data_IF_137791844332
#
_entry.id   IF_137791844332
#
_cell.length_a   1.000
_cell.length_b   1.000
_cell.length_c   1.000
_cell.angle_alpha   90.00
_cell.angle_beta   90.00
_cell.angle_gamma   90.00
#
_symmetry.space_group_name_H-M   'P 1'
#
loop_
_entity.id
_entity.type
_entity.pdbx_description
1 polymer ?
#
# COMPACT_ATOMS: atom_id res chain seq x y z
N UNK A 1 0.10 12.48 2.03
CA UNK A 1 0.97 11.49 2.81
C UNK A 1 2.15 11.50 3.51
N UNK A 2 2.31 10.58 4.67
CA UNK A 2 4.04 10.70 5.35
C UNK A 2 3.74 9.54 6.02
N UNK A 3 4.89 8.50 6.28
CA UNK A 3 4.75 7.50 6.70
C UNK A 3 4.10 8.13 8.45
N UNK A 4 3.49 6.67 8.54
CA UNK A 4 2.57 7.04 10.59
C UNK A 4 1.16 7.33 9.84
N UNK A 5 0.88 7.88 8.17
CA UNK A 5 -0.26 8.34 7.97
C UNK A 5 -1.70 7.35 8.22
N UNK A 6 -2.63 7.21 8.77
CA UNK A 6 -3.80 6.55 8.71
C UNK A 6 -4.38 6.96 7.46
N UNK A 7 -4.54 5.79 6.44
CA UNK A 7 -5.10 5.94 5.07
C UNK A 7 -6.00 4.91 4.62
N UNK A 8 -6.94 5.14 4.10
CA UNK A 8 -8.16 4.39 3.20
C UNK A 8 -7.92 4.29 1.36
N UNK A 9 -7.95 2.92 0.95
CA UNK A 9 -7.95 2.82 -0.59
C UNK A 9 -9.51 2.94 -0.75
N UNK A 10 -9.06 4.12 -2.05
CA UNK A 10 -10.22 4.83 -2.51
C UNK A 10 -10.35 4.00 -4.11
N UNK A 11 -9.11 3.32 -4.84
CA UNK A 11 -9.52 2.90 -6.27
C UNK A 11 -9.82 1.25 -6.00
N UNK A 12 -10.18 0.78 -7.01
CA UNK A 12 -9.88 -0.47 -7.12
C UNK A 12 -8.49 -1.03 -7.44
N UNK A 13 -8.12 -1.73 -6.56
CA UNK A 13 -6.59 -2.66 -6.40
C UNK A 13 -6.68 -4.06 -6.26
N UNK A 14 -6.64 -5.12 -7.04
CA UNK A 14 -6.68 -6.46 -6.97
C UNK A 14 -5.52 -6.75 -7.31
N UNK A 15 -5.26 -7.83 -5.83
CA UNK A 15 -3.88 -8.18 -5.52
C UNK A 15 -4.08 -9.68 -4.91
N UNK A 16 -2.99 -10.61 -5.15
CA UNK A 16 -3.01 -11.98 -5.24
C UNK A 16 -2.59 -12.72 -3.91
N UNK A 17 -1.53 -11.60 -2.90
CA UNK A 17 -0.83 -12.24 -1.90
C UNK A 17 -1.41 -11.60 -0.75
N UNK A 18 -2.67 -11.74 -0.52
CA UNK A 18 -3.63 -11.01 0.51
C UNK A 18 -3.61 -13.09 1.80
N UNK A 19 -3.11 -12.59 2.72
CA UNK A 19 -3.28 -14.26 3.45
C UNK A 19 -3.95 -15.06 3.75
N UNK A 20 -5.18 -14.23 3.84
CA UNK A 20 -6.83 -14.98 3.91
C UNK A 20 -6.99 -15.48 2.89
N UNK A 21 -6.73 -14.69 1.84
CA UNK A 21 -7.16 -15.33 0.10
C UNK A 21 -5.94 -15.35 -1.07
N UNK A 22 -5.06 -16.28 -0.24
CA UNK A 22 -3.76 -16.18 -1.43
C UNK A 22 -3.99 -16.94 -3.18
N UNK A 23 -3.23 -16.29 -3.81
CA UNK A 23 -3.05 -17.08 -5.46
C UNK A 23 -5.02 -16.69 -5.96
N UNK A 24 -5.74 -15.70 -5.24
CA UNK A 24 -6.99 -15.01 -5.71
C UNK A 24 -7.40 -14.32 -5.67
N UNK A 25 -7.92 -13.37 -6.68
CA UNK A 25 -8.39 -12.10 -6.98
C UNK A 25 -8.73 -11.30 -5.75
N UNK A 26 -8.11 -10.61 -4.85
CA UNK A 26 -8.70 -9.51 -3.68
C UNK A 26 -8.74 -8.27 -3.97
N UNK A 27 -9.64 -7.74 -3.88
CA UNK A 27 -9.98 -6.02 -4.46
C UNK A 27 -9.81 -5.94 -2.83
N UNK A 28 -8.81 -4.20 -2.55
CA UNK A 28 -8.82 -3.86 -1.23
C UNK A 28 -9.46 -2.67 -1.28
N UNK A 29 -10.24 -2.06 -1.83
CA UNK A 29 -10.99 -1.15 -2.06
C UNK A 29 -11.85 -0.83 -0.38
N UNK A 30 -11.78 0.36 0.00
CA UNK A 30 -12.22 0.62 1.01
C UNK A 30 -11.88 -0.16 2.15
N UNK A 31 -10.75 -0.97 2.43
CA UNK A 31 -9.72 -1.23 3.24
C UNK A 31 -8.71 0.31 3.84
N UNK A 32 -8.64 -0.20 5.32
CA UNK A 32 -8.03 0.83 5.51
C UNK A 32 -6.70 0.26 6.43
N UNK A 33 -5.13 1.09 6.17
CA UNK A 33 -3.95 0.56 6.59
C UNK A 33 -3.60 2.05 7.47
N UNK A 34 -2.04 1.86 7.45
CA UNK A 34 -1.24 3.17 7.90
C UNK A 34 -0.15 2.72 7.30
N UNK A 35 0.45 3.90 6.87
CA UNK A 35 1.77 4.20 5.29
C UNK A 35 2.67 3.43 6.49
N UNK A 36 3.69 2.79 6.06
CA UNK A 36 5.11 2.18 6.76
C UNK A 36 6.19 2.47 6.23
N UNK A 37 6.04 3.16 4.24
CA UNK A 37 7.25 3.13 4.26
C UNK A 37 6.59 3.62 2.96
N UNK A 38 7.76 4.95 1.90
CA UNK A 38 7.71 5.45 0.93
C UNK A 38 8.81 5.59 0.10
N UNK A 39 9.23 4.69 -1.15
CA UNK A 39 9.80 3.99 -1.79
C UNK A 39 10.80 5.42 -2.15
N UNK A 40 11.49 5.92 -2.58
CA UNK A 40 11.91 7.34 -3.07
C UNK A 40 13.52 6.88 -3.05
N UNK A 41 14.51 6.55 -2.16
CA UNK A 41 15.73 6.41 -2.51
C UNK A 41 16.13 4.95 -1.83
N UNK A 42 17.02 4.19 -2.26
CA UNK A 42 17.72 3.30 -1.73
C UNK A 42 19.51 3.77 -1.41
N UNK A 43 20.11 3.66 -0.10
CA UNK A 43 21.30 4.04 0.59
C UNK A 43 21.68 5.70 -0.77
N UNK A 44 21.06 6.37 -0.54
CA UNK A 44 21.14 7.57 -1.28
C UNK A 44 21.63 7.75 -2.57
N UNK A 45 20.62 6.44 -3.23
CA UNK A 45 20.69 6.30 -4.93
C UNK A 45 19.04 6.89 -4.92
N UNK A 46 18.68 7.78 -5.93
CA UNK A 46 17.32 7.77 -6.10
C UNK A 46 16.46 6.40 -6.98
N UNK A 47 15.37 6.15 -6.68
CA UNK A 47 15.02 5.10 -7.28
C UNK A 47 13.46 5.17 -7.69
N UNK A 48 12.86 4.11 -8.67
CA UNK A 48 11.86 5.03 -9.54
C UNK A 48 10.89 3.62 -9.44
N UNK A 49 10.09 3.34 -8.23
CA UNK A 49 8.94 2.31 -8.03
C UNK A 49 8.01 2.95 -8.30
N UNK A 50 6.73 2.37 -9.30
CA UNK A 50 5.55 3.09 -9.75
C UNK A 50 4.93 2.99 -8.54
N UNK A 51 4.94 2.00 -8.03
CA UNK A 51 3.98 2.08 -6.65
C UNK A 51 4.53 2.37 -5.28
N UNK A 52 5.23 3.45 -4.94
CA UNK A 52 6.07 3.90 -3.94
C UNK A 52 5.11 3.31 -2.67
N UNK A 53 4.39 3.47 -2.35
CA UNK A 53 3.55 3.99 -1.14
C UNK A 53 3.02 2.40 -0.61
N UNK A 54 3.68 2.00 0.59
CA UNK A 54 3.94 0.89 1.30
C UNK A 54 2.58 1.19 2.61
N UNK A 55 1.38 0.21 2.22
CA UNK A 55 0.32 0.48 3.62
C UNK A 55 0.59 -0.94 4.13
N UNK A 56 0.57 -1.23 5.75
CA UNK A 56 0.35 -2.01 6.14
C UNK A 56 -1.35 -2.32 6.53
N UNK A 57 -1.99 -3.28 6.56
CA UNK A 57 -3.27 -3.35 7.12
C UNK A 57 -3.45 -4.72 8.00
N UNK A 58 -2.47 -5.45 8.12
CA UNK A 58 -2.76 -6.28 9.42
C UNK A 58 -1.16 -6.75 9.77
N UNK A 59 -0.78 -7.65 11.13
CA UNK A 59 0.29 -7.89 10.87
C UNK A 59 1.55 -8.93 10.05
N UNK A 60 0.88 -9.36 9.04
CA UNK A 60 1.30 -10.12 8.13
C UNK A 60 1.00 -9.27 6.40
N UNK A 61 -0.26 -8.35 6.16
CA UNK A 61 -0.51 -8.12 5.08
C UNK A 61 -0.12 -6.66 4.60
N UNK A 62 0.23 -6.50 3.68
CA UNK A 62 1.19 -5.27 3.02
C UNK A 62 0.98 -5.12 1.20
N UNK A 63 0.42 -3.86 1.00
CA UNK A 63 0.34 -3.58 -0.46
C UNK A 63 1.29 -2.45 -0.92
N UNK A 64 1.98 -2.50 -1.78
CA UNK A 64 2.25 -1.28 -2.38
C UNK A 64 0.78 -0.33 -3.19
N UNK A 65 1.14 0.93 -3.13
CA UNK A 65 0.62 2.05 -3.80
C UNK A 65 0.96 3.19 -4.40
N UNK A 66 -0.02 3.72 -5.43
CA UNK A 66 -0.27 4.85 -5.88
C UNK A 66 -0.70 6.29 -5.06
N UNK A 67 -0.05 6.91 -4.87
CA UNK A 67 -0.64 8.33 -3.62
C UNK A 67 -2.44 8.46 -4.27
N UNK A 68 -2.83 8.45 -5.38
CA UNK A 68 -4.26 8.71 -6.02
C UNK A 68 -4.89 7.27 -5.47
N UNK A 69 -3.93 6.49 -5.08
CA UNK A 69 -5.29 5.36 -5.01
C UNK A 69 -5.54 5.37 -3.59
N UNK A 70 -4.94 6.08 -2.46
CA UNK A 70 -5.65 6.80 -1.38
C UNK A 70 -5.99 7.61 -1.06
N UNK A 71 -6.24 7.60 0.33
CA UNK A 71 -6.67 8.72 0.62
C UNK A 71 -6.46 8.99 2.28
N UNK A 72 -5.92 10.44 3.09
CA UNK A 72 -5.94 10.00 4.41
C UNK A 72 -6.91 10.18 5.25
N UNK A 73 -6.59 9.69 7.07
CA UNK A 73 -8.62 9.84 7.44
C UNK A 73 -7.92 10.77 8.32
#
# INVERSE_FOLDING_TARGET
MKIGDRVRVIESVVVYHHPQNKKKPFDLKGMEGEIINIYTDWQGRPISPNLPVVVRFDKKFKAHFRENELEVI
#
